data_IF_331321641616
#
_entry.id   IF_331321641616
#
_cell.length_a   1.000
_cell.length_b   1.000
_cell.length_c   1.000
_cell.angle_alpha   90.00
_cell.angle_beta   90.00
_cell.angle_gamma   90.00
#
_symmetry.space_group_name_H-M   'P 1'
#
loop_
_entity.id
_entity.type
_entity.pdbx_description
1 polymer ?
#
# COMPACT_ATOMS: atom_id res chain seq x y z
N UNK A 1 -0.21 -15.68 -1.92
CA UNK A 1 -0.46 -16.94 -2.83
C UNK A 1 -0.58 -16.31 -4.11
N UNK A 2 -1.99 -15.79 -4.80
CA UNK A 2 -2.39 -14.85 -5.68
C UNK A 2 -1.50 -14.65 -6.56
N UNK A 3 -0.71 -12.87 -5.67
CA UNK A 3 0.28 -12.24 -6.29
C UNK A 3 1.24 -13.30 -6.82
N UNK A 4 1.51 -14.43 -6.27
CA UNK A 4 2.63 -15.06 -7.00
C UNK A 4 2.38 -15.83 -7.89
N UNK A 5 1.61 -16.53 -8.16
CA UNK A 5 0.71 -17.35 -9.34
C UNK A 5 0.56 -16.50 -10.58
N UNK A 6 -0.50 -15.09 -10.47
CA UNK A 6 -0.16 -14.25 -11.42
C UNK A 6 1.21 -14.06 -11.84
N UNK A 7 2.06 -13.61 -11.41
CA UNK A 7 3.98 -13.33 -11.34
C UNK A 7 4.16 -14.79 -12.23
N UNK A 8 4.00 -15.41 -11.85
CA UNK A 8 4.55 -16.86 -12.54
C UNK A 8 3.65 -17.11 -13.91
N UNK A 9 2.65 -16.97 -14.14
CA UNK A 9 1.70 -16.81 -15.24
C UNK A 9 1.75 -18.64 -15.94
N UNK A 10 1.73 -19.26 -15.06
CA UNK A 10 1.56 -20.91 -15.07
C UNK A 10 3.00 -21.23 -15.17
N UNK A 11 3.99 -20.28 -15.15
CA UNK A 11 5.51 -21.14 -15.46
C UNK A 11 5.47 -22.00 -13.95
N UNK A 12 5.86 -22.87 -13.79
CA UNK A 12 6.02 -23.88 -12.69
C UNK A 12 7.30 -24.16 -12.05
N UNK A 13 8.59 -23.34 -12.96
CA UNK A 13 10.05 -23.24 -12.63
C UNK A 13 10.16 -21.76 -12.77
N UNK A 14 9.21 -20.81 -12.08
CA UNK A 14 8.90 -19.45 -12.20
C UNK A 14 10.65 -19.21 -10.87
N UNK A 15 11.03 -18.19 -10.93
CA UNK A 15 11.82 -17.55 -10.03
C UNK A 15 11.43 -16.89 -8.94
N UNK A 16 10.76 -16.74 -7.65
CA UNK A 16 9.74 -16.26 -7.24
C UNK A 16 11.02 -15.11 -6.53
N UNK A 17 12.27 -14.90 -6.43
CA UNK A 17 12.50 -14.28 -6.02
C UNK A 17 12.50 -12.26 -6.71
N UNK A 18 11.89 -13.03 -8.34
CA UNK A 18 11.66 -11.55 -9.07
C UNK A 18 10.49 -10.93 -8.58
N UNK A 19 9.70 -11.70 -7.97
CA UNK A 19 8.31 -11.18 -7.34
C UNK A 19 8.62 -9.77 -6.53
N UNK A 20 9.55 -9.82 -6.45
CA UNK A 20 10.07 -8.16 -5.52
C UNK A 20 9.07 -8.75 -3.94
N UNK A 21 8.82 -9.62 -3.72
CA UNK A 21 8.11 -9.73 -1.90
C UNK A 21 9.62 -10.03 -1.27
N UNK A 22 9.61 -9.42 -0.44
CA UNK A 22 10.36 -9.42 0.56
C UNK A 22 10.69 -11.16 1.30
N UNK A 23 11.51 -11.92 1.24
CA UNK A 23 11.58 -13.03 1.96
C UNK A 23 12.80 -12.80 3.62
N UNK A 24 11.52 -13.99 4.39
CA UNK A 24 12.09 -13.44 5.58
C UNK A 24 12.50 -15.56 6.04
N UNK A 25 13.79 -15.20 6.08
CA UNK A 25 14.05 -17.04 6.65
C UNK A 25 13.39 -17.29 8.06
N UNK A 26 14.34 -19.01 8.12
CA UNK A 26 13.76 -18.81 9.21
C UNK A 26 14.39 -18.72 10.83
N UNK A 27 15.32 -18.54 10.63
CA UNK A 27 16.52 -18.02 11.52
C UNK A 27 16.47 -16.52 11.71
N UNK A 28 16.11 -15.42 10.40
CA UNK A 28 15.45 -14.46 10.73
C UNK A 28 14.73 -13.97 11.56
N UNK A 29 13.36 -14.69 10.87
CA UNK A 29 12.08 -14.84 12.04
C UNK A 29 12.49 -15.26 13.92
N UNK A 30 13.26 -16.41 14.15
CA UNK A 30 13.74 -16.43 15.25
C UNK A 30 14.46 -15.28 15.89
N UNK A 31 15.54 -14.83 15.14
CA UNK A 31 16.06 -13.30 15.51
C UNK A 31 15.26 -12.66 16.28
N UNK A 32 14.47 -12.08 15.13
CA UNK A 32 13.20 -11.05 15.43
C UNK A 32 12.17 -11.41 16.45
N UNK A 33 11.59 -12.25 16.15
CA UNK A 33 10.14 -12.86 17.37
C UNK A 33 10.78 -13.56 19.36
N UNK A 34 12.18 -13.94 19.10
CA UNK A 34 12.82 -14.36 20.66
C UNK A 34 12.38 -15.58 20.61
N UNK A 35 11.76 -15.06 22.32
CA UNK A 35 10.87 -15.99 22.79
C UNK A 35 9.64 -16.40 22.22
N UNK A 36 8.84 -15.37 21.22
CA UNK A 36 7.69 -15.95 20.76
C UNK A 36 7.63 -16.47 19.07
N UNK A 37 9.17 -17.11 19.09
CA UNK A 37 8.79 -17.38 17.73
C UNK A 37 8.03 -18.70 17.53
N UNK A 38 7.83 -19.63 18.46
CA UNK A 38 7.37 -20.66 18.30
C UNK A 38 5.64 -20.50 18.44
N UNK A 39 4.89 -19.52 18.79
CA UNK A 39 4.23 -19.48 19.01
C UNK A 39 3.15 -18.48 17.50
N UNK A 40 4.65 -17.36 17.19
CA UNK A 40 4.05 -16.70 16.01
C UNK A 40 4.02 -17.51 14.77
N UNK A 41 5.46 -18.41 14.48
CA UNK A 41 5.55 -19.57 13.79
C UNK A 41 4.37 -20.59 13.52
N UNK A 42 3.90 -21.03 14.55
CA UNK A 42 2.86 -21.88 14.40
C UNK A 42 1.54 -21.03 14.17
N UNK A 43 0.70 -19.78 14.82
CA UNK A 43 0.07 -19.15 13.96
C UNK A 43 -0.15 -18.89 12.39
N UNK A 44 1.58 -18.19 12.27
CA UNK A 44 1.43 -18.28 10.80
C UNK A 44 1.07 -19.33 9.63
N UNK A 45 2.04 -20.49 10.37
CA UNK A 45 1.94 -21.85 9.63
C UNK A 45 0.61 -22.22 9.44
N UNK A 46 -0.57 -22.29 10.34
CA UNK A 46 -2.42 -22.62 10.60
C UNK A 46 -2.76 -21.73 9.69
N UNK A 47 -2.76 -20.10 9.35
CA UNK A 47 -3.45 -19.61 8.55
C UNK A 47 -2.87 -20.03 7.09
N UNK A 48 -1.31 -20.20 6.55
CA UNK A 48 -1.01 -20.48 5.52
C UNK A 48 -1.77 -22.43 5.20
N UNK A 49 -1.96 -22.71 5.96
CA UNK A 49 -2.27 -24.14 5.58
C UNK A 49 -4.15 -24.38 5.71
N UNK A 50 -4.48 -23.51 6.43
CA UNK A 50 -6.10 -23.43 6.30
C UNK A 50 -6.46 -22.77 5.11
N UNK A 51 -5.65 -21.79 4.38
CA UNK A 51 -6.16 -21.61 3.10
C UNK A 51 -5.60 -21.77 2.24
N UNK A 52 -4.50 -23.06 2.47
CA UNK A 52 -4.24 -23.61 1.45
C UNK A 52 -4.80 -24.31 -0.10
N UNK A 53 -4.07 -23.55 -1.26
CA UNK A 53 -4.69 -23.95 -2.69
C UNK A 53 -5.85 -22.55 -3.15
N UNK A 54 -6.18 -21.76 -1.58
CA UNK A 54 -7.01 -20.28 -2.26
C UNK A 54 -6.45 -19.13 -3.04
N UNK A 55 -6.95 -18.92 -3.66
CA UNK A 55 -6.45 -18.18 -4.59
C UNK A 55 -8.00 -17.25 -5.23
N UNK A 56 -7.52 -15.59 -4.90
CA UNK A 56 -8.58 -14.61 -5.48
C UNK A 56 -8.26 -14.86 -7.49
N UNK A 57 -9.84 -14.71 -7.77
CA UNK A 57 -9.51 -14.65 -9.47
C UNK A 57 -10.73 -13.50 -9.70
N UNK A 58 -10.20 -12.79 -10.69
CA UNK A 58 -11.55 -12.21 -11.45
C UNK A 58 -11.70 -12.48 -13.07
N UNK A 59 -13.00 -12.81 -13.53
CA UNK A 59 -13.05 -13.10 -14.80
C UNK A 59 -11.86 -14.54 -15.10
N UNK A 60 -12.02 -15.42 -13.95
CA UNK A 60 -11.60 -16.60 -14.12
C UNK A 60 -10.01 -16.47 -13.82
N UNK A 61 -9.38 -15.21 -14.49
CA UNK A 61 -7.81 -15.45 -14.16
C UNK A 61 -7.43 -14.34 -12.83
N UNK A 62 -6.22 -14.92 -11.85
CA UNK A 62 -5.51 -14.41 -10.90
C UNK A 62 -5.50 -12.86 -11.09
N UNK A 63 -6.21 -12.39 -9.65
CA UNK A 63 -6.09 -10.62 -9.38
C UNK A 63 -4.64 -10.52 -9.01
N UNK A 64 -4.18 -8.98 -9.49
CA UNK A 64 -3.40 -7.85 -9.10
C UNK A 64 -3.79 -7.70 -7.88
N UNK A 65 -3.08 -8.96 -6.83
CA UNK A 65 -3.35 -8.55 -5.26
C UNK A 65 -2.67 -7.82 -4.33
N UNK A 66 -2.48 -6.53 -4.94
CA UNK A 66 -1.77 -5.99 -4.41
C UNK A 66 -2.05 -5.29 -2.82
N UNK A 67 -1.54 -4.27 -2.03
CA UNK A 67 -1.63 -4.33 -1.09
C UNK A 67 -0.87 -3.51 -0.34
N UNK A 68 -1.19 -2.37 0.79
CA UNK A 68 -0.44 -1.05 1.56
C UNK A 68 -0.29 -1.94 2.71
N UNK A 69 0.46 -0.96 3.97
CA UNK A 69 0.23 -0.83 5.31
C UNK A 69 -0.90 -0.33 5.72
N UNK A 70 -1.16 1.03 4.89
CA UNK A 70 -2.21 1.83 5.86
C UNK A 70 -3.07 3.04 4.29
N UNK A 71 -3.76 3.09 4.37
CA UNK A 71 -4.04 3.91 3.63
C UNK A 71 -4.90 5.45 4.62
N UNK A 72 -5.27 5.95 3.73
CA UNK A 72 -5.50 7.75 4.54
C UNK A 72 -7.03 7.48 5.02
N UNK A 73 -7.33 6.62 5.12
CA UNK A 73 -8.92 5.88 5.43
C UNK A 73 -9.95 5.52 4.35
N UNK A 74 -9.24 5.58 3.43
CA UNK A 74 -9.81 5.49 1.78
C UNK A 74 -8.98 4.35 0.80
N UNK A 75 -9.25 3.70 0.21
CA UNK A 75 -8.09 3.10 -0.65
C UNK A 75 -8.24 3.97 -2.10
N UNK A 76 -7.15 3.79 -2.67
CA UNK A 76 -6.75 4.36 -3.70
C UNK A 76 -7.68 3.54 -5.43
N UNK A 77 -8.04 3.91 -6.24
CA UNK A 77 -8.45 3.17 -7.63
C UNK A 77 -6.56 3.08 -8.58
N UNK A 78 -6.45 1.72 -8.86
CA UNK A 78 -5.52 1.75 -9.36
C UNK A 78 -5.27 2.22 -10.84
N UNK A 79 -6.68 2.68 -11.25
CA UNK A 79 -6.35 3.65 -12.64
C UNK A 79 -5.52 4.93 -12.26
N UNK A 80 -6.05 5.37 -11.01
CA UNK A 80 -5.67 6.84 -11.18
C UNK A 80 -3.76 6.91 -10.16
N UNK A 81 -3.34 5.34 -9.53
CA UNK A 81 -2.07 5.31 -8.96
C UNK A 81 -1.30 5.06 -10.46
N UNK A 82 -1.57 3.55 -11.70
CA UNK A 82 -0.86 3.48 -12.09
C UNK A 82 -1.47 3.25 -13.44
N UNK A 83 -2.59 3.86 -13.70
CA UNK A 83 -3.13 4.26 -15.17
C UNK A 83 -3.80 2.99 -15.83
N UNK A 84 -4.09 1.86 -14.77
CA UNK A 84 -4.68 0.32 -15.23
C UNK A 84 -5.95 0.21 -14.73
N UNK A 85 -7.18 0.76 -15.73
CA UNK A 85 -8.56 0.23 -14.76
C UNK A 85 -9.09 -1.07 -14.84
N UNK A 86 -8.66 -1.41 -13.67
CA UNK A 86 -8.84 -2.88 -12.66
C UNK A 86 -10.07 -2.55 -12.35
N UNK A 87 -11.09 -3.23 -12.31
CA UNK A 87 -12.53 -3.16 -12.03
C UNK A 87 -12.45 -3.72 -10.48
N UNK A 88 -11.41 -4.45 -9.86
CA UNK A 88 -11.71 -5.00 -8.66
C UNK A 88 -10.59 -4.44 -8.25
N UNK A 89 -9.60 -3.30 -8.68
CA UNK A 89 -9.14 -2.39 -7.41
C UNK A 89 -9.32 -1.40 -7.27
N UNK A 90 -10.43 -0.76 -7.09
CA UNK A 90 -11.21 0.69 -6.65
C UNK A 90 -11.26 1.11 -5.45
N UNK A 91 -11.32 1.94 -5.50
CA UNK A 91 -11.48 2.94 -4.25
C UNK A 91 -12.51 2.58 -2.79
N UNK A 92 -12.21 2.00 -1.84
CA UNK A 92 -13.08 1.56 -0.43
C UNK A 92 -12.46 2.20 0.70
N UNK A 93 -13.58 2.64 1.32
CA UNK A 93 -13.57 2.96 2.67
C UNK A 93 -12.51 1.95 3.70
N UNK A 94 -11.72 2.47 4.40
CA UNK A 94 -10.89 2.30 5.32
C UNK A 94 -10.68 2.43 7.03
N UNK A 95 -12.06 2.42 7.37
CA UNK A 95 -12.11 3.14 8.45
C UNK A 95 -11.00 2.51 10.12
N UNK A 96 -10.97 1.59 9.58
CA UNK A 96 -9.97 1.11 10.56
C UNK A 96 -8.06 1.84 10.38
N UNK A 97 -7.71 2.27 9.29
CA UNK A 97 -6.33 2.97 8.86
C UNK A 97 -6.47 4.03 10.22
N UNK A 98 -6.94 4.72 10.98
CA UNK A 98 -7.10 5.69 11.72
C UNK A 98 -6.04 5.20 13.20
N UNK A 99 -6.38 3.92 12.97
CA UNK A 99 -5.54 3.31 14.47
C UNK A 99 -4.10 2.83 14.20
N UNK A 100 -4.00 2.34 12.69
CA UNK A 100 -2.51 2.31 12.86
C UNK A 100 -0.92 3.19 13.23
N UNK A 101 -0.07 2.90 13.73
CA UNK A 101 0.63 3.48 14.17
C UNK A 101 1.58 4.39 12.96
N UNK A 102 1.14 4.44 11.98
CA UNK A 102 2.24 4.81 10.65
C UNK A 102 1.11 5.11 10.06
N UNK A 103 -0.17 5.68 10.38
CA UNK A 103 -1.16 6.87 9.85
C UNK A 103 -0.85 7.96 9.70
N UNK A 104 0.05 8.62 10.48
CA UNK A 104 0.71 10.25 10.25
C UNK A 104 2.26 9.77 10.18
N UNK A 105 2.35 10.50 9.34
CA UNK A 105 3.79 10.59 9.16
C UNK A 105 4.28 12.48 9.02
N UNK A 106 5.37 12.71 8.77
CA UNK A 106 5.80 14.23 8.62
C UNK A 106 7.33 14.12 8.22
N UNK A 107 7.97 15.04 7.19
CA UNK A 107 9.04 15.09 6.68
C UNK A 107 9.39 16.98 6.57
N UNK A 108 10.33 17.09 7.20
CA UNK A 108 10.60 18.52 6.72
C UNK A 108 11.93 18.21 5.90
N UNK A 109 11.69 19.34 4.70
CA UNK A 109 12.85 19.72 3.47
C UNK A 109 12.98 21.03 3.65
N UNK A 110 14.29 21.33 3.58
CA UNK A 110 14.90 22.81 2.83
C UNK A 110 14.60 23.73 1.84
N UNK A 111 13.98 24.57 2.41
CA UNK A 111 13.95 25.49 0.65
C UNK A 111 15.45 25.65 -0.31
N UNK A 112 16.50 25.28 0.26
CA UNK A 112 17.95 25.08 -0.24
C UNK A 112 17.48 23.15 -1.32
N UNK A 113 17.07 22.66 -0.37
CA UNK A 113 16.44 21.26 -1.09
C UNK A 113 15.99 21.10 -2.17
N UNK A 114 14.95 22.12 -1.89
CA UNK A 114 13.55 22.01 -2.63
C UNK A 114 14.74 22.71 -4.23
N UNK A 115 15.02 23.87 -4.24
CA UNK A 115 15.82 24.62 -5.05
C UNK A 115 16.82 23.76 -6.25
N UNK A 116 17.24 22.74 -5.64
CA UNK A 116 18.39 22.01 -5.86
C UNK A 116 18.20 20.71 -6.59
N UNK A 117 16.83 20.13 -6.05
CA UNK A 117 15.93 19.08 -6.96
C UNK A 117 15.07 19.69 -8.03
N UNK A 118 14.14 20.98 -7.68
CA UNK A 118 13.12 20.82 -8.77
C UNK A 118 13.56 22.12 -9.65
N UNK A 119 14.70 23.47 -8.82
CA UNK A 119 14.77 24.67 -9.57
C UNK A 119 13.89 25.73 -8.67
N UNK A 120 12.93 25.33 -8.07
CA UNK A 120 11.92 26.26 -7.10
C UNK A 120 12.34 25.52 -5.51
N UNK A 121 12.01 26.54 -4.28
CA UNK A 121 10.99 26.29 -2.86
C UNK A 121 9.63 26.46 -3.23
N UNK A 122 8.62 26.77 -4.32
CA UNK A 122 7.61 27.68 -4.99
C UNK A 122 7.02 26.19 -4.97
N UNK A 123 6.17 25.50 -3.96
CA UNK A 123 5.73 24.09 -4.20
C UNK A 123 3.58 24.33 -4.03
N UNK A 124 3.12 23.81 -4.87
CA UNK A 124 1.44 24.55 -4.83
C UNK A 124 0.79 22.88 -5.08
N UNK A 125 -0.22 22.04 -4.35
CA UNK A 125 -0.96 21.07 -4.59
C UNK A 125 -1.90 21.85 -5.91
N UNK A 126 -1.72 21.52 -6.94
CA UNK A 126 -2.84 21.53 -7.84
C UNK A 126 -3.95 20.38 -7.70
N UNK A 127 -3.80 19.07 -7.32
CA UNK A 127 -5.24 18.10 -8.00
C UNK A 127 -5.10 17.12 -7.04
N UNK A 128 -5.91 16.64 -6.35
CA UNK A 128 -6.27 15.06 -5.64
C UNK A 128 -6.85 14.19 -6.42
N UNK A 129 -6.89 12.56 -6.34
CA UNK A 129 -7.68 11.91 -6.04
C UNK A 129 -9.09 12.22 -5.58
N UNK A 130 -10.04 11.64 -5.78
CA UNK A 130 -11.48 11.47 -5.78
C UNK A 130 -10.97 10.89 -4.19
N UNK A 131 -10.14 9.67 -3.67
CA UNK A 131 -9.84 8.73 -2.43
C UNK A 131 -8.90 10.15 -1.54
N UNK A 132 -8.14 11.46 -2.30
CA UNK A 132 -7.76 12.66 -1.75
C UNK A 132 -6.35 12.57 -1.33
N UNK A 133 -5.57 12.16 -2.29
CA UNK A 133 -4.02 11.53 -2.41
C UNK A 133 -3.98 12.46 -3.35
N UNK A 134 -2.84 13.24 -3.08
CA UNK A 134 -2.64 14.14 -4.25
C UNK A 134 -1.75 13.33 -5.86
N UNK A 135 -2.49 14.26 -6.87
CA UNK A 135 -2.24 13.35 -8.14
C UNK A 135 -1.37 14.95 -8.42
N UNK A 136 -1.43 15.52 -8.92
CA UNK A 136 -0.60 16.84 -8.89
C UNK A 136 0.03 17.46 -8.19
N UNK A 137 1.22 18.53 -8.06
CA UNK A 137 1.74 19.50 -7.75
C UNK A 137 2.11 20.20 -8.96
N UNK A 138 2.46 21.55 -8.45
CA UNK A 138 3.26 22.56 -9.28
C UNK A 138 4.90 23.22 -8.64
N UNK A 139 5.40 23.02 -8.99
CA UNK A 139 6.65 23.35 -7.94
C UNK A 139 7.57 24.57 -9.50
N UNK A 140 7.81 25.70 -8.88
CA UNK A 140 7.88 26.61 -9.60
C UNK A 140 7.37 26.92 -11.05
N UNK A 141 6.19 26.41 -11.09
CA UNK A 141 5.30 26.82 -12.67
C UNK A 141 5.08 25.52 -13.22
N UNK A 142 6.68 24.27 -12.87
CA UNK A 142 6.39 22.77 -13.58
C UNK A 142 5.25 22.07 -12.73
N UNK A 143 4.81 20.94 -13.55
CA UNK A 143 4.27 20.02 -13.10
C UNK A 143 4.94 18.49 -12.42
N UNK A 144 4.49 17.80 -11.35
CA UNK A 144 5.08 16.75 -11.30
C UNK A 144 4.18 16.06 -10.58
N UNK A 145 4.24 14.82 -10.41
CA UNK A 145 3.07 13.54 -9.62
C UNK A 145 3.55 13.68 -8.16
N UNK A 146 2.25 13.49 -7.74
CA UNK A 146 2.35 13.26 -6.26
C UNK A 146 3.54 12.29 -6.09
N UNK A 147 3.44 10.96 -6.64
CA UNK A 147 4.59 9.49 -6.55
C UNK A 147 5.86 10.40 -6.62
N UNK A 148 6.21 11.37 -7.65
CA UNK A 148 7.09 11.50 -7.54
C UNK A 148 7.96 12.20 -6.47
N UNK A 149 7.01 13.41 -5.92
CA UNK A 149 7.16 14.08 -4.95
C UNK A 149 7.59 12.61 -3.43
N UNK A 150 6.58 12.21 -3.07
CA UNK A 150 6.73 10.92 -2.38
C UNK A 150 8.20 10.15 -2.44
N UNK A 151 8.24 10.38 -3.52
CA UNK A 151 9.60 9.16 -3.92
C UNK A 151 11.25 9.40 -3.72
N UNK A 152 10.87 10.85 -3.93
CA UNK A 152 12.02 12.21 -3.69
C UNK A 152 12.12 12.26 -2.37
N UNK A 153 11.24 12.55 -1.38
CA UNK A 153 11.14 12.76 -0.06
C UNK A 153 10.98 11.82 0.78
N UNK A 154 10.87 10.85 0.05
CA UNK A 154 10.61 9.61 0.99
C UNK A 154 9.31 9.79 1.91
N UNK A 155 8.14 10.32 1.16
CA UNK A 155 7.26 10.52 2.55
C UNK A 155 6.31 9.03 2.34
N UNK A 156 5.55 8.60 3.25
CA UNK A 156 5.09 7.71 4.05
C UNK A 156 3.96 7.28 2.98
N UNK A 157 2.91 8.65 2.56
CA UNK A 157 1.64 8.17 1.69
C UNK A 157 1.82 9.46 0.37
N UNK A 158 1.03 9.79 -0.43
CA UNK A 158 1.19 10.31 -1.02
C UNK A 158 -0.40 11.54 -1.04
N UNK A 159 -0.92 11.00 0.32
CA UNK A 159 -2.03 11.74 0.92
C UNK A 159 -0.95 13.06 1.69
N UNK A 160 -0.72 14.10 1.25
CA UNK A 160 0.10 14.88 2.08
C UNK A 160 -0.45 16.20 1.67
N UNK A 161 -0.31 17.17 2.82
CA UNK A 161 -0.32 18.72 3.05
C UNK A 161 1.18 19.12 2.99
N UNK A 162 1.08 20.57 2.57
CA UNK A 162 2.22 21.24 2.96
C UNK A 162 2.29 22.08 3.77
N UNK A 163 3.29 22.79 4.26
CA UNK A 163 3.19 24.16 5.28
C UNK A 163 4.29 24.58 5.23
N UNK A 164 4.97 25.91 4.94
CA UNK A 164 6.01 26.90 5.36
C UNK A 164 6.47 27.02 6.80
N UNK A 165 7.54 26.76 7.08
CA UNK A 165 7.38 27.09 8.61
C UNK A 165 9.51 27.58 8.63
N UNK A 166 9.58 28.80 8.28
CA UNK A 166 10.62 29.34 7.90
C UNK A 166 10.80 29.68 6.50
N UNK A 167 11.76 29.11 6.57
CA UNK A 167 12.81 28.23 5.22
C UNK A 167 12.42 27.07 5.32
N UNK A 168 11.92 26.25 5.63
CA UNK A 168 11.55 24.88 5.71
C UNK A 168 10.69 24.39 5.40
N UNK A 169 9.74 23.30 4.19
CA UNK A 169 8.70 22.78 3.85
C UNK A 169 8.51 22.24 5.03
N UNK A 170 7.14 21.55 5.35
CA UNK A 170 6.88 20.59 5.98
C UNK A 170 5.91 19.63 5.13
N UNK A 171 6.63 18.54 5.03
CA UNK A 171 4.91 17.69 4.39
C UNK A 171 4.45 16.68 5.64
N UNK A 172 3.06 16.70 5.82
CA UNK A 172 2.21 15.94 6.56
C UNK A 172 1.63 14.54 5.76
N UNK A 173 1.90 13.11 5.91
CA UNK A 173 0.93 12.74 5.62
C UNK A 173 0.09 12.20 6.61
N UNK A 174 -1.18 11.24 5.80
CA UNK A 174 -1.52 10.49 6.05
C UNK A 174 -1.75 8.85 5.46
N UNK A 175 -1.33 8.07 5.79
CA UNK A 175 -1.25 6.64 5.28
C UNK A 175 0.32 6.09 5.04
N UNK A 176 0.48 4.73 4.87
CA UNK A 176 1.62 4.55 4.34
C UNK A 176 2.04 3.04 3.30
N UNK A 177 2.37 3.96 2.65
CA UNK A 177 2.25 3.18 0.85
C UNK A 177 1.37 3.47 -0.30
N UNK A 178 1.30 3.03 -1.38
CA UNK A 178 0.71 3.61 -2.36
C UNK A 178 -0.84 3.85 -2.53
N UNK A 179 -1.52 3.42 -1.16
CA UNK A 179 -2.96 3.23 -1.26
C UNK A 179 -3.70 2.62 -1.97
N UNK A 180 -3.06 1.64 -2.85
CA UNK A 180 -3.84 0.57 -3.75
C UNK A 180 -4.58 -0.48 -3.32
N UNK A 181 -5.67 -1.06 -2.94
CA UNK A 181 -5.91 -2.70 -2.67
C UNK A 181 -6.07 -2.95 -1.21
N UNK A 182 -5.57 -3.56 -0.63
CA UNK A 182 -6.00 -4.10 0.45
C UNK A 182 -4.82 -3.17 1.65
N UNK A 183 -5.64 -2.11 2.60
CA UNK A 183 -4.63 -2.20 4.03
C UNK A 183 -4.90 -3.05 5.07
N UNK A 184 -3.43 -3.01 5.44
CA UNK A 184 -3.37 -3.66 6.48
C UNK A 184 -3.75 -3.84 7.79
N UNK A 185 -3.54 -2.08 8.05
CA UNK A 185 -4.18 -2.40 9.25
C UNK A 185 -5.91 -2.24 9.51
N UNK A 186 -6.38 -2.02 7.92
CA UNK A 186 -7.85 -1.95 7.86
C UNK A 186 -8.29 -3.23 8.16
N UNK A 187 -7.66 -4.00 7.50
CA UNK A 187 -7.75 -5.31 7.53
C UNK A 187 -7.67 -5.95 8.59
N UNK A 188 -6.50 -5.84 8.98
CA UNK A 188 -6.74 -6.31 10.89
C UNK A 188 -7.70 -5.90 12.04
N UNK A 189 -8.32 -3.87 11.51
CA UNK A 189 -9.30 -3.79 12.64
C UNK A 189 -10.40 -4.42 12.32
N UNK A 190 -10.75 -5.19 10.36
CA UNK A 190 -12.22 -5.66 10.26
C UNK A 190 -12.05 -6.85 10.84
N UNK A 191 -11.12 -7.73 10.93
CA UNK A 191 -10.77 -8.76 11.52
C UNK A 191 -10.67 -8.88 12.57
N UNK A 192 -10.34 -7.88 13.81
CA UNK A 192 -10.50 -7.67 15.16
C UNK A 192 -12.06 -7.59 15.74
N UNK A 193 -12.53 -6.80 14.81
CA UNK A 193 -13.98 -6.90 14.39
C UNK A 193 -15.15 -7.75 13.97
N UNK A 194 -14.60 -8.99 13.99
CA UNK A 194 -15.01 -9.66 13.98
C UNK A 194 -15.45 -10.58 12.35
N UNK A 195 -14.97 -9.67 11.67
CA UNK A 195 -15.11 -10.08 9.94
C UNK A 195 -14.33 -11.01 9.76
N UNK A 196 -14.86 -11.70 8.73
CA UNK A 196 -13.84 -13.45 8.56
C UNK A 196 -12.74 -12.58 7.31
N UNK A 197 -12.00 -13.62 6.68
CA UNK A 197 -10.99 -13.44 5.80
C UNK A 197 -11.37 -12.88 4.52
N UNK A 198 -12.95 -13.78 4.36
CA UNK A 198 -13.48 -14.12 2.91
C UNK A 198 -13.87 -12.46 2.69
N UNK A 199 -14.37 -12.12 4.12
CA UNK A 199 -15.40 -10.75 3.60
C UNK A 199 -14.41 -9.42 3.57
N UNK A 200 -13.20 -9.97 4.22
CA UNK A 200 -12.51 -8.58 4.05
C UNK A 200 -11.54 -8.61 3.06
N UNK A 201 -11.24 -9.68 1.98
CA UNK A 201 -11.06 -9.62 0.77
C UNK A 201 -12.24 -9.29 -0.15
N UNK A 202 -13.07 -9.68 0.06
CA UNK A 202 -14.22 -9.09 -1.02
C UNK A 202 -14.27 -7.67 -0.62
N UNK A 203 -14.40 -6.70 0.88
CA UNK A 203 -14.32 -5.52 0.78
C UNK A 203 -13.46 -5.11 0.27
N UNK A 204 -11.92 -5.15 -0.42
CA UNK A 204 -10.82 -4.66 -0.49
C UNK A 204 -10.80 -4.90 -2.44
N UNK A 205 -10.90 -6.06 -2.61
CA UNK A 205 -11.28 -6.68 -4.01
C UNK A 205 -12.41 -7.12 -4.92
N UNK A 206 -13.11 -6.36 -5.38
CA UNK A 206 -14.52 -5.98 -5.96
C UNK A 206 -14.46 -6.80 -6.83
N UNK A 207 -15.85 -7.46 -7.11
CA UNK A 207 -16.42 -8.15 -7.78
C UNK A 207 -15.72 -9.74 -7.91
N UNK A 208 -14.17 -10.60 -6.99
CA UNK A 208 -13.76 -11.21 -6.97
C UNK A 208 -14.21 -12.39 -6.27
N UNK A 209 -13.57 -13.78 -6.66
CA UNK A 209 -14.13 -14.97 -6.12
C UNK A 209 -12.95 -15.65 -5.88
N UNK A 210 -13.11 -16.27 -4.61
CA UNK A 210 -12.35 -17.10 -3.91
C UNK A 210 -11.99 -18.04 -4.46
N UNK A 211 -11.57 -18.90 -5.51
CA UNK A 211 -11.07 -20.37 -6.16
C UNK A 211 -10.18 -21.70 -5.61
N UNK A 212 -10.32 -22.34 -4.85
CA UNK A 212 -9.23 -23.65 -4.76
C UNK A 212 -8.79 -23.95 -5.93
N UNK A 213 -7.10 -24.09 -5.98
CA UNK A 213 -6.57 -24.93 -7.25
C UNK A 213 -5.65 -26.21 -5.76
#
# INVERSE_FOLDING_TARGET
RTYAIRGANGNKNFDYTKLKQNYTSVDKMKKMWGKSFDENYKKISQCVNATQGEILEYNNEPILAVFCSTSNGETENCKDVWGQDLQYLTSVESKGDKYSPYYNGSVTVSAKTMKNIFGSENIVIKERTNAGYVSTVSIGGKEFSGEKIRTTFHLKSCDFTITKNGSDIVFKTKGYGHGVGMSQYGAVYMANNGTKYTDILSHYYKNTNIKKI
#
